data_IF_189058127318
#
_entry.id   IF_189058127318
#
_cell.length_a   1.000
_cell.length_b   1.000
_cell.length_c   1.000
_cell.angle_alpha   90.00
_cell.angle_beta   90.00
_cell.angle_gamma   90.00
#
_symmetry.space_group_name_H-M   'P 1'
#
loop_
_entity.id
_entity.type
_entity.pdbx_description
1 polymer ?
#
# COMPACT_ATOMS: atom_id res chain seq x y z
N UNK A 1 -16.13 24.89 11.65
CA UNK A 1 -15.50 24.52 10.90
C UNK A 1 -15.28 22.93 10.96
N UNK A 2 -15.41 22.25 10.64
CA UNK A 2 -14.88 20.75 10.17
C UNK A 2 -12.93 20.73 10.88
N UNK A 3 -13.07 20.11 11.52
CA UNK A 3 -11.39 19.76 11.55
C UNK A 3 -11.13 19.05 10.85
N UNK A 4 -9.53 19.13 10.26
CA UNK A 4 -9.27 18.69 9.23
C UNK A 4 -8.93 17.25 9.62
N UNK A 5 -8.97 16.20 8.66
CA UNK A 5 -8.55 14.88 9.04
C UNK A 5 -7.42 14.42 9.16
N UNK A 6 -7.13 13.85 10.10
CA UNK A 6 -5.49 13.28 11.22
C UNK A 6 -5.72 11.94 10.87
N UNK A 7 -4.79 11.57 10.36
CA UNK A 7 -4.34 10.20 10.63
C UNK A 7 -4.22 9.02 11.21
N UNK A 8 -3.91 9.79 12.84
CA UNK A 8 -3.92 9.80 13.92
C UNK A 8 -5.38 9.75 14.91
N UNK A 9 -6.13 10.76 14.08
CA UNK A 9 -8.05 10.17 14.50
C UNK A 9 -8.63 8.89 14.33
N UNK A 10 -7.80 8.17 13.82
CA UNK A 10 -8.24 6.95 13.16
C UNK A 10 -7.12 5.82 13.12
N UNK A 11 -7.23 5.01 14.10
CA UNK A 11 -6.82 3.48 14.36
C UNK A 11 -6.43 2.45 13.20
N UNK A 12 -4.71 2.36 13.02
CA UNK A 12 -4.66 1.58 11.80
C UNK A 12 -5.24 0.21 12.20
N UNK A 13 -5.70 -0.20 10.89
CA UNK A 13 -6.01 -1.88 10.77
C UNK A 13 -5.31 -2.36 9.15
N UNK A 14 -4.23 -2.45 9.85
CA UNK A 14 -3.18 -3.24 8.76
C UNK A 14 -3.36 -4.95 8.11
N UNK A 15 -4.08 -5.09 7.39
CA UNK A 15 -4.14 -6.93 6.95
C UNK A 15 -3.52 -6.84 5.64
N UNK A 16 -3.58 -8.14 5.14
CA UNK A 16 -2.96 -8.97 4.19
C UNK A 16 -3.77 -9.86 3.57
N UNK A 17 -3.85 -10.43 2.47
CA UNK A 17 -4.78 -10.64 1.58
C UNK A 17 -3.96 -11.80 -0.09
N UNK A 18 -4.36 -12.72 -0.58
CA UNK A 18 -3.92 -12.58 -1.43
C UNK A 18 -5.12 -12.81 -2.59
N UNK A 19 -5.24 -12.39 -3.84
CA UNK A 19 -6.24 -12.36 -5.11
C UNK A 19 -5.38 -12.68 -6.12
N UNK A 20 -6.45 -13.20 -7.17
CA UNK A 20 -5.96 -13.35 -8.44
C UNK A 20 -6.43 -12.00 -9.38
N UNK A 21 -5.69 -11.25 -10.57
CA UNK A 21 -6.55 -10.26 -11.02
C UNK A 21 -5.78 -10.36 -12.66
N UNK A 22 -6.86 -10.55 -13.37
CA UNK A 22 -6.41 -11.40 -14.59
C UNK A 22 -5.23 -12.27 -15.02
N UNK A 23 -5.67 -13.33 -13.84
CA UNK A 23 -5.07 -14.90 -13.74
C UNK A 23 -3.57 -14.68 -13.00
N UNK A 24 -3.19 -13.39 -12.91
CA UNK A 24 -2.25 -13.45 -11.92
C UNK A 24 -2.18 -13.13 -10.99
N UNK A 25 -1.79 -13.60 -10.04
CA UNK A 25 -1.63 -13.29 -8.47
C UNK A 25 -0.73 -12.15 -8.23
N UNK A 26 -1.80 -11.82 -7.06
CA UNK A 26 -1.56 -10.68 -6.43
C UNK A 26 -1.50 -10.51 -4.65
N UNK A 27 -0.46 -10.22 -4.03
CA UNK A 27 -0.35 -9.84 -2.30
C UNK A 27 -0.63 -8.41 -2.10
N UNK A 28 -1.58 -8.26 -1.47
CA UNK A 28 -2.00 -6.52 -0.88
C UNK A 28 -1.96 -6.58 0.17
N UNK A 29 -1.58 -5.71 0.81
CA UNK A 29 -1.64 -5.01 2.26
C UNK A 29 -1.83 -3.73 2.12
N UNK A 30 -2.70 -3.98 3.49
CA UNK A 30 -3.75 -2.31 3.36
C UNK A 30 -4.43 -2.35 4.69
N UNK A 31 -4.69 -1.04 4.51
CA UNK A 31 -4.89 -0.10 6.34
C UNK A 31 -6.33 -0.31 6.00
N UNK A 32 -7.30 -1.15 6.60
CA UNK A 32 -9.00 -1.30 6.55
C UNK A 32 -9.45 -0.06 7.58
N UNK A 33 -8.68 0.00 8.13
CA UNK A 33 -9.49 1.64 8.94
C UNK A 33 -10.15 2.91 8.34
N UNK A 34 -9.62 3.22 7.03
CA UNK A 34 -9.86 4.12 6.21
C UNK A 34 -11.20 3.57 5.69
N UNK A 35 -11.41 2.58 5.42
CA UNK A 35 -12.93 2.11 4.85
C UNK A 35 -13.87 2.69 4.93
N UNK A 36 -14.22 3.35 6.82
CA UNK A 36 -15.25 3.91 7.02
C UNK A 36 -15.22 5.13 7.11
N UNK A 37 -14.11 6.07 6.62
CA UNK A 37 -13.54 7.54 6.47
C UNK A 37 -13.51 7.56 4.95
N UNK A 38 -13.37 7.27 4.31
CA UNK A 38 -12.79 7.14 2.94
C UNK A 38 -14.27 7.55 1.72
N UNK A 39 -14.05 8.32 1.06
CA UNK A 39 -13.34 9.24 0.29
C UNK A 39 -12.70 10.78 1.17
N UNK A 40 -11.93 10.61 1.70
CA UNK A 40 -11.35 12.12 2.35
C UNK A 40 -10.86 12.92 1.96
N UNK A 41 -11.74 14.20 1.80
CA UNK A 41 -11.61 15.19 1.37
C UNK A 41 -10.90 16.08 0.69
N UNK A 42 -9.79 15.88 2.52
CA UNK A 42 -8.66 16.63 2.03
C UNK A 42 -7.44 16.59 1.25
N UNK A 43 -7.66 14.90 0.91
CA UNK A 43 -6.59 14.07 -0.05
C UNK A 43 -7.18 13.61 -0.80
N UNK A 44 -7.49 14.45 -2.45
CA UNK A 44 -8.26 14.41 -3.30
C UNK A 44 -7.35 13.63 -4.30
N UNK A 45 -6.19 13.77 -4.54
CA UNK A 45 -5.15 13.15 -5.06
C UNK A 45 -4.72 11.80 -4.90
N UNK A 46 -4.55 10.81 -5.80
CA UNK A 46 -4.10 9.12 -6.12
C UNK A 46 -2.35 9.80 -6.24
N UNK A 47 -2.03 8.93 -5.49
CA UNK A 47 0.04 9.21 -6.04
C UNK A 47 0.50 7.62 -5.63
N UNK A 48 1.18 7.37 -6.26
CA UNK A 48 1.72 6.06 -6.72
C UNK A 48 3.23 5.87 -6.36
N UNK A 49 3.82 4.70 -5.95
CA UNK A 49 5.47 4.56 -6.12
C UNK A 49 5.38 2.41 -6.23
N UNK A 50 6.00 2.92 -7.90
CA UNK A 50 5.83 1.18 -7.77
C UNK A 50 7.48 0.91 -8.18
N UNK A 51 8.31 -0.22 -7.49
CA UNK A 51 9.56 -0.80 -7.88
C UNK A 51 9.55 -1.65 -8.65
N UNK A 52 10.47 -2.46 -9.20
CA UNK A 52 10.82 -4.12 -9.58
C UNK A 52 11.42 -4.19 -9.01
N UNK A 53 10.63 -5.46 -8.21
CA UNK A 53 11.61 -6.55 -7.41
C UNK A 53 12.79 -7.31 -8.13
N UNK A 54 13.88 -6.58 -7.39
CA UNK A 54 15.29 -7.46 -7.94
C UNK A 54 15.44 -9.31 -8.68
N UNK A 55 14.49 -10.15 -7.78
CA UNK A 55 14.57 -11.39 -8.09
C UNK A 55 12.58 -12.00 -7.91
N UNK A 56 12.22 -11.47 -8.29
CA UNK A 56 10.55 -12.40 -8.37
C UNK A 56 10.91 -13.23 -8.86
N UNK A 57 9.76 -14.32 -7.76
CA UNK A 57 9.53 -15.45 -8.44
C UNK A 57 8.89 -15.85 -9.79
N UNK A 58 10.00 -16.98 -10.33
CA UNK A 58 9.80 -17.15 -12.37
C UNK A 58 8.71 -17.97 -12.92
N UNK A 59 8.42 -18.62 -11.49
CA UNK A 59 7.07 -19.98 -11.62
C UNK A 59 6.86 -20.51 -10.69
N UNK A 60 6.07 -21.02 -10.96
CA UNK A 60 4.47 -21.42 -10.27
C UNK A 60 3.03 -20.52 -9.55
N UNK A 61 2.60 -21.30 -8.62
CA UNK A 61 1.58 -20.24 -8.25
C UNK A 61 1.63 -18.94 -7.80
N UNK A 62 3.48 -18.60 -7.57
CA UNK A 62 3.51 -17.31 -6.54
C UNK A 62 4.45 -16.38 -7.55
N UNK A 63 4.25 -17.05 -8.85
CA UNK A 63 5.04 -16.00 -10.27
C UNK A 63 4.76 -14.49 -10.25
N UNK A 64 5.78 -13.68 -9.85
CA UNK A 64 5.55 -12.45 -10.11
C UNK A 64 5.67 -11.96 -8.18
N UNK A 65 5.38 -12.88 -7.49
CA UNK A 65 5.88 -11.86 -6.08
C UNK A 65 7.17 -12.40 -5.73
N UNK A 66 7.24 -11.46 -4.51
CA UNK A 66 9.38 -11.71 -4.12
C UNK A 66 9.62 -12.76 -3.49
N UNK A 67 10.76 -13.06 -3.73
CA UNK A 67 11.22 -14.03 -2.84
C UNK A 67 12.03 -13.47 -1.32
N UNK A 68 11.84 -14.71 -0.49
CA UNK A 68 12.43 -14.44 0.71
C UNK A 68 13.45 -14.12 0.52
N UNK A 69 14.56 -14.05 -0.02
CA UNK A 69 15.89 -13.60 -0.02
C UNK A 69 15.95 -12.01 -0.44
N UNK A 70 14.81 -11.37 -0.83
CA UNK A 70 14.80 -10.13 -1.16
C UNK A 70 13.75 -9.13 0.09
N UNK A 71 13.40 -10.13 0.94
CA UNK A 71 12.56 -9.90 1.86
C UNK A 71 12.78 -8.31 3.05
N UNK A 72 14.20 -8.64 3.16
CA UNK A 72 14.76 -7.58 4.09
C UNK A 72 15.22 -6.55 3.31
N UNK A 73 15.27 -6.14 2.39
CA UNK A 73 15.31 -4.87 1.71
C UNK A 73 14.31 -4.46 1.42
N UNK A 74 13.31 -5.52 1.08
CA UNK A 74 11.84 -4.82 0.91
C UNK A 74 11.23 -4.11 1.99
N UNK A 75 11.60 -4.44 3.29
CA UNK A 75 11.11 -4.22 4.72
C UNK A 75 11.92 -2.99 4.94
N UNK A 76 12.82 -2.50 4.59
CA UNK A 76 13.94 -1.59 4.21
C UNK A 76 13.37 -0.70 3.51
N UNK A 77 13.43 -1.10 2.16
CA UNK A 77 12.57 0.30 1.38
C UNK A 77 11.19 1.02 2.22
N UNK A 78 10.28 0.12 2.31
CA UNK A 78 9.23 0.92 2.54
C UNK A 78 9.17 0.89 4.03
N UNK A 79 10.10 0.64 4.94
CA UNK A 79 10.20 1.45 6.34
C UNK A 79 10.85 3.08 5.40
N UNK A 80 11.65 2.89 5.24
CA UNK A 80 12.00 4.42 4.34
C UNK A 80 11.04 5.33 4.26
N UNK A 81 10.19 4.66 2.88
CA UNK A 81 9.07 5.21 2.37
C UNK A 81 8.09 5.60 3.49
N UNK A 82 7.83 5.14 4.37
CA UNK A 82 6.92 5.10 5.48
C UNK A 82 7.52 6.15 6.29
N UNK A 83 8.65 6.38 6.45
CA UNK A 83 9.32 7.63 7.40
C UNK A 83 9.55 8.79 6.80
N UNK A 84 9.67 8.67 5.38
CA UNK A 84 9.24 10.12 4.20
C UNK A 84 8.21 10.61 4.45
N UNK A 85 6.50 9.65 4.35
CA UNK A 85 5.43 10.49 4.31
C UNK A 85 5.36 10.64 5.50
N UNK A 86 5.84 9.93 7.00
CA UNK A 86 5.07 10.49 7.90
C UNK A 86 5.79 11.75 8.57
N UNK A 87 6.52 12.12 7.61
CA UNK A 87 7.06 13.73 8.12
C UNK A 87 5.71 15.32 7.69
N UNK A 88 4.78 14.09 6.59
CA UNK A 88 4.22 15.32 5.98
C UNK A 88 2.42 14.82 6.52
N UNK A 89 1.87 15.86 6.73
CA UNK A 89 0.43 15.90 6.93
C UNK A 89 -0.48 15.75 5.98
N UNK A 90 0.32 16.17 4.87
CA UNK A 90 -0.53 16.14 3.51
C UNK A 90 -0.39 14.90 2.47
N UNK A 91 -0.34 13.69 3.70
CA UNK A 91 -0.11 12.51 2.62
C UNK A 91 -0.28 11.38 3.20
N UNK A 92 -1.36 10.47 2.88
CA UNK A 92 -1.56 9.42 3.42
C UNK A 92 -0.84 7.98 2.60
N UNK A 93 -0.69 6.84 3.63
CA UNK A 93 -0.09 5.76 2.85
C UNK A 93 -0.98 4.89 3.27
N UNK A 94 -1.84 4.23 1.82
CA UNK A 94 -3.09 3.44 2.34
C UNK A 94 -3.01 1.92 1.95
N UNK A 95 -1.40 1.30 1.82
CA UNK A 95 -1.75 0.07 1.00
C UNK A 95 -0.62 -0.21 0.10
N UNK A 96 -0.42 -1.53 -0.46
CA UNK A 96 0.87 -1.89 -1.34
C UNK A 96 0.26 -3.23 -2.07
N UNK A 97 0.42 -3.61 -2.87
CA UNK A 97 0.59 -4.57 -3.85
C UNK A 97 1.60 -5.27 -4.53
N UNK A 98 2.01 -6.70 -4.34
CA UNK A 98 2.88 -7.40 -5.11
C UNK A 98 2.30 -8.33 -5.97
N UNK A 99 2.94 -7.56 -7.09
CA UNK A 99 2.28 -8.35 -8.72
C UNK A 99 3.34 -8.41 -9.49
N UNK A 100 2.97 -9.62 -10.59
CA UNK A 100 3.90 -9.27 -11.76
C UNK A 100 5.49 -9.11 -12.01
N UNK A 101 6.05 -9.05 -10.90
CA UNK A 101 7.36 -8.53 -10.19
C UNK A 101 8.17 -7.44 -9.75
N UNK A 102 6.66 -6.54 -9.61
CA UNK A 102 6.27 -5.17 -9.04
C UNK A 102 6.26 -5.47 -7.70
N UNK A 103 6.37 -4.15 -6.96
CA UNK A 103 5.84 -4.10 -5.38
C UNK A 103 4.99 -2.26 -5.84
N UNK A 104 3.80 -2.20 -5.39
CA UNK A 104 3.15 -0.82 -5.98
C UNK A 104 2.88 -0.49 -4.54
N UNK A 105 3.56 1.12 -4.07
CA UNK A 105 3.04 1.47 -3.23
C UNK A 105 1.89 2.62 -3.78
N UNK A 106 1.08 2.59 -2.64
CA UNK A 106 -0.29 3.74 -3.30
C UNK A 106 -0.31 4.20 -1.77
N UNK A 107 -0.39 5.54 -2.19
CA UNK A 107 -0.95 7.13 -1.67
C UNK A 107 -2.08 8.13 -1.96
N UNK A 108 -2.78 8.87 -0.62
CA UNK A 108 -3.37 9.85 -1.37
C UNK A 108 -2.96 10.95 -0.56
N UNK A 109 -2.99 11.99 -1.68
CA UNK A 109 -1.91 12.96 -0.94
C UNK A 109 -3.07 14.27 -1.28
N UNK A 110 -2.91 15.73 -0.38
CA UNK A 110 -3.67 16.95 -0.64
C UNK A 110 -3.07 17.39 -1.72
N UNK A 111 -4.23 18.20 -2.56
CA UNK A 111 -4.15 19.21 -3.36
C UNK A 111 -3.00 19.85 -3.44
N UNK A 112 -2.20 20.29 -4.59
CA UNK A 112 -0.95 21.13 -5.12
C UNK A 112 0.17 20.10 -4.01
N UNK A 113 0.58 19.05 -3.68
CA UNK A 113 1.81 18.33 -3.42
C UNK A 113 2.19 17.50 -3.88
N UNK A 114 3.39 17.83 -4.49
CA UNK A 114 4.26 17.36 -5.41
C UNK A 114 4.91 16.00 -4.53
N UNK A 115 4.72 14.55 -5.08
CA UNK A 115 4.86 13.60 -4.05
C UNK A 115 5.71 13.28 -4.61
N UNK A 116 6.73 13.24 -5.76
CA UNK A 116 7.91 12.69 -5.92
C UNK A 116 8.64 13.73 -5.11
N UNK A 117 8.77 14.78 -4.58
CA UNK A 117 9.60 15.34 -4.17
C UNK A 117 9.30 15.18 -2.46
N UNK A 118 8.80 14.70 -2.11
CA UNK A 118 8.67 13.76 -0.81
C UNK A 118 9.41 13.29 -0.64
N UNK A 119 9.59 11.91 -1.51
CA UNK A 119 9.83 10.78 -1.54
C UNK A 119 11.38 10.62 -2.06
N UNK A 120 11.59 11.70 -2.55
CA UNK A 120 12.96 12.18 -3.48
C UNK A 120 14.71 11.39 -2.59
N UNK A 121 14.45 11.76 -1.42
CA UNK A 121 14.96 11.35 -0.78
C UNK A 121 15.45 9.29 -0.97
N UNK A 122 14.23 8.59 -0.60
CA UNK A 122 13.85 7.26 -0.88
C UNK A 122 14.61 6.96 -2.33
N UNK A 123 14.25 7.83 -2.82
CA UNK A 123 14.80 7.63 -4.61
C UNK A 123 16.12 7.45 -4.55
N UNK A 124 16.89 8.86 -3.78
CA UNK A 124 18.45 8.60 -4.04
C UNK A 124 18.90 7.32 -2.60
N UNK A 125 18.33 7.22 -1.58
CA UNK A 125 19.37 6.18 -0.92
C UNK A 125 18.93 4.68 -1.95
N UNK A 126 18.03 4.36 -2.48
CA UNK A 126 17.76 3.01 -3.17
C UNK A 126 18.09 2.98 -4.85
N UNK A 127 18.85 4.19 -5.01
CA UNK A 127 19.07 3.61 -6.70
C UNK A 127 19.22 2.61 -7.02
N UNK A 128 19.54 1.35 -6.57
CA UNK A 128 19.44 -0.34 -7.13
C UNK A 128 18.32 -0.49 -7.67
N UNK A 129 17.22 0.58 -7.04
CA UNK A 129 15.81 -0.27 -7.52
C UNK A 129 14.92 0.61 -9.10
N UNK A 130 14.76 -0.16 -9.96
CA UNK A 130 13.98 0.78 -11.01
C UNK A 130 12.10 1.06 -10.57
N UNK A 131 12.34 2.47 -10.57
CA UNK A 131 10.85 3.16 -10.14
C UNK A 131 10.21 4.02 -11.18
N UNK A 132 8.58 4.19 -11.01
CA UNK A 132 7.74 4.79 -11.31
C UNK A 132 7.07 5.07 -10.11
N UNK A 133 6.90 6.69 -10.46
CA UNK A 133 6.33 7.95 -9.95
C UNK A 133 5.34 8.57 -10.58
N UNK A 134 4.35 8.78 -9.87
CA UNK A 134 3.34 9.22 -10.51
C UNK A 134 2.34 10.17 -9.67
N UNK A 135 1.01 10.75 -9.90
CA UNK A 135 0.03 11.17 -9.20
C UNK A 135 -1.08 11.86 -10.17
N UNK A 136 -2.37 11.68 -9.77
CA UNK A 136 -3.38 12.29 -10.68
C UNK A 136 -4.82 12.35 -9.50
N UNK A 137 -5.71 13.16 -10.21
CA UNK A 137 -6.64 13.27 -9.18
C UNK A 137 -7.73 11.82 -8.62
N UNK A 138 -8.42 11.70 -7.74
CA UNK A 138 -9.13 10.82 -7.83
C UNK A 138 -9.59 10.78 -6.34
N UNK A 139 -10.86 12.05 -6.31
CA UNK A 139 -11.36 12.35 -5.14
C UNK A 139 -12.45 11.54 -4.60
N UNK A 140 -12.83 10.30 -5.51
CA UNK A 140 -13.64 9.34 -4.99
C UNK A 140 -12.94 8.36 -4.37
N UNK A 141 -11.78 8.42 -4.44
CA UNK A 141 -10.69 7.34 -3.75
C UNK A 141 -10.86 6.39 -4.26
N UNK A 142 -11.16 5.89 -5.41
CA UNK A 142 -11.18 4.68 -6.62
C UNK A 142 -10.15 3.55 -6.46
N UNK A 143 -8.74 4.26 -6.43
CA UNK A 143 -8.19 2.73 -6.12
C UNK A 143 -7.62 2.52 -4.40
N UNK A 144 -8.32 3.27 -3.60
CA UNK A 144 -8.54 2.43 -2.43
C UNK A 144 -9.86 1.74 -2.46
N UNK A 145 -11.03 2.19 -2.43
CA UNK A 145 -12.50 1.68 -2.54
C UNK A 145 -12.61 0.30 -3.41
N UNK A 146 -12.46 0.42 -4.70
CA UNK A 146 -12.92 -0.42 -5.96
C UNK A 146 -11.17 -1.19 -5.96
N UNK A 147 -9.70 -1.00 -5.66
CA UNK A 147 -8.76 -1.74 -5.91
C UNK A 147 -7.71 -2.87 -4.73
N UNK A 148 -7.49 -1.97 -3.98
CA UNK A 148 -6.48 -2.37 -2.43
C UNK A 148 -7.75 -2.78 -1.53
N UNK A 149 -9.30 -2.46 -1.49
CA UNK A 149 -10.06 -3.63 -0.19
C UNK A 149 -10.29 -4.75 -0.61
N UNK A 150 -10.53 -5.50 0.23
CA UNK A 150 -10.49 -6.82 -0.09
C UNK A 150 -11.93 -7.29 -0.37
N UNK A 151 -12.06 -8.19 -1.67
CA UNK A 151 -13.60 -8.58 -2.26
C UNK A 151 -13.67 -10.05 -0.73
N UNK A 152 -14.55 -10.78 -1.29
CA UNK A 152 -15.13 -11.56 -0.35
C UNK A 152 -14.20 -12.55 0.02
N UNK A 153 -13.53 -13.46 -0.91
CA UNK A 153 -12.33 -13.96 -0.61
C UNK A 153 -11.14 -13.90 0.10
N UNK A 154 -11.07 -12.12 -0.06
CA UNK A 154 -9.59 -11.00 0.71
C UNK A 154 -10.43 -11.11 2.08
N UNK A 155 -11.99 -11.02 2.44
CA UNK A 155 -12.40 -11.01 3.56
C UNK A 155 -12.14 -12.59 4.41
N UNK A 156 -12.64 -13.17 3.52
CA UNK A 156 -12.30 -15.10 4.13
C UNK A 156 -11.11 -15.08 4.67
N UNK A 157 -9.79 -14.75 4.11
CA UNK A 157 -8.70 -15.15 4.39
C UNK A 157 -8.01 -14.21 5.94
N UNK A 158 -8.87 -12.69 5.89
CA UNK A 158 -8.19 -12.15 6.98
C UNK A 158 -9.49 -12.70 8.16
N UNK A 159 -10.87 -12.92 8.01
CA UNK A 159 -11.22 -12.98 9.09
C UNK A 159 -10.54 -14.79 9.50
N UNK A 160 -10.42 -15.57 9.16
CA UNK A 160 -9.75 -16.79 9.50
C UNK A 160 -8.47 -16.35 10.22
N UNK A 161 -7.77 -15.82 9.73
CA UNK A 161 -6.08 -15.60 11.08
C UNK A 161 -6.51 -14.52 11.69
N UNK A 162 -7.88 -13.90 11.72
CA UNK A 162 -8.25 -12.99 13.19
C UNK A 162 -8.84 -14.21 13.84
N UNK A 163 -9.44 -14.80 13.52
CA UNK A 163 -10.16 -16.28 14.65
C UNK A 163 -8.75 -17.20 15.19
N UNK A 164 -7.57 -17.08 14.18
CA UNK A 164 -6.65 -18.11 14.56
C UNK A 164 -6.02 -17.49 15.98
N UNK A 165 -5.90 -15.75 15.61
CA UNK A 165 -5.11 -15.36 16.35
C UNK A 165 -5.57 -15.42 17.87
N UNK A 166 -6.95 -14.65 17.73
CA UNK A 166 -7.77 -14.88 18.87
C UNK A 166 -7.37 -16.18 20.08
N UNK A 167 -7.68 -17.08 19.50
CA UNK A 167 -8.01 -18.56 19.56
C UNK A 167 -6.40 -18.62 20.21
N UNK A 168 -5.30 -18.01 19.64
CA UNK A 168 -3.90 -18.45 20.56
C UNK A 168 -4.05 -17.61 21.70
N UNK A 169 -4.82 -16.93 21.99
CA UNK A 169 -4.37 -15.47 22.93
C UNK A 169 -5.05 -16.28 24.08
N UNK A 170 -5.86 -17.40 24.32
CA UNK A 170 -6.37 -17.89 25.30
C UNK A 170 -5.68 -19.07 26.17
#
# INVERSE_FOLDING_TARGET
MNKPFSKDDVASDWESFVCNVNDVIASVFVDLSLQHVAPIADYPVFAWLFIRLHQPKGDGPSKGLSQDSEFEALCKYEDDVKLAVSQHDDCVYVGRITTSGMRQFYFFIAENTDFKSMIDEVLRKHQDYQFQVGQQPDTSWNQYLNLLLPGENGWDQINRRRAEREASDV
#
